data_IF_919768630074
#
_entry.id   IF_919768630074
#
_cell.length_a   1.000
_cell.length_b   1.000
_cell.length_c   1.000
_cell.angle_alpha   90.00
_cell.angle_beta   90.00
_cell.angle_gamma   90.00
#
_symmetry.space_group_name_H-M   'P 1'
#
loop_
_entity.id
_entity.type
_entity.pdbx_description
1 polymer ?
#
# COMPACT_ATOMS: atom_id res chain seq x y z
N UNK A 1 6.31 -27.31 69.60
CA UNK A 1 7.73 -26.16 70.36
C UNK A 1 8.52 -26.86 71.24
N UNK A 2 10.23 -26.77 70.96
CA UNK A 2 10.32 -25.58 71.54
C UNK A 2 10.95 -24.60 70.54
N UNK A 3 10.96 -23.26 70.39
CA UNK A 3 10.94 -22.10 69.20
C UNK A 3 12.95 -22.27 69.89
N UNK A 4 13.72 -21.73 69.06
CA UNK A 4 14.80 -20.53 68.75
C UNK A 4 15.02 -20.06 67.57
N UNK A 5 14.43 -18.80 66.90
CA UNK A 5 15.66 -18.07 65.91
C UNK A 5 16.26 -17.51 67.11
N UNK A 6 17.79 -17.17 65.68
CA UNK A 6 18.43 -16.12 66.25
C UNK A 6 18.99 -15.47 64.40
N UNK A 7 18.72 -14.11 64.63
CA UNK A 7 18.68 -12.72 63.83
C UNK A 7 20.37 -12.92 64.15
N UNK A 8 20.99 -12.37 63.07
CA UNK A 8 21.99 -11.38 62.82
C UNK A 8 21.86 -11.12 61.02
N UNK A 9 21.42 -9.69 61.11
CA UNK A 9 22.20 -8.54 60.86
C UNK A 9 23.39 -8.74 60.38
N UNK A 10 23.90 -7.54 59.61
CA UNK A 10 23.35 -6.59 59.01
C UNK A 10 24.67 -6.17 57.81
N UNK A 11 24.17 -5.11 56.90
CA UNK A 11 25.03 -4.19 56.32
C UNK A 11 24.75 -4.44 54.26
N UNK A 12 24.69 -3.21 54.10
CA UNK A 12 25.03 -2.30 52.64
C UNK A 12 24.65 -2.62 51.37
N UNK A 13 23.74 -1.93 50.51
CA UNK A 13 23.56 -1.06 50.61
C UNK A 13 23.62 -0.73 48.99
N UNK A 14 21.97 0.45 48.79
CA UNK A 14 21.78 0.77 47.52
C UNK A 14 21.98 1.26 46.43
N UNK A 15 22.74 1.14 45.36
CA UNK A 15 22.64 2.12 44.28
C UNK A 15 22.38 1.66 42.91
N UNK A 16 22.41 2.69 41.96
CA UNK A 16 21.90 4.00 41.65
C UNK A 16 20.36 3.94 40.31
N UNK A 17 19.86 5.04 40.37
CA UNK A 17 19.20 5.46 39.56
C UNK A 17 20.64 6.28 38.21
N UNK A 18 20.07 6.07 37.17
CA UNK A 18 20.16 7.39 35.95
C UNK A 18 20.12 7.13 35.13
N UNK A 19 19.09 7.34 34.82
CA UNK A 19 18.09 8.13 33.29
C UNK A 19 18.49 8.94 33.08
N UNK A 20 18.68 8.84 31.39
CA UNK A 20 19.70 10.12 30.74
C UNK A 20 18.57 10.16 29.67
N UNK A 21 17.92 10.95 29.78
CA UNK A 21 17.07 11.68 28.80
C UNK A 21 18.04 12.52 28.18
N UNK A 22 18.36 12.40 26.94
CA UNK A 22 18.74 13.98 26.45
C UNK A 22 17.97 14.19 25.13
N UNK A 23 16.64 14.81 25.23
CA UNK A 23 15.99 15.09 23.68
C UNK A 23 17.17 16.05 23.02
N UNK A 24 16.66 15.94 21.36
CA UNK A 24 17.35 16.87 20.34
C UNK A 24 16.16 17.17 20.02
N UNK A 25 16.34 18.90 19.74
CA UNK A 25 14.95 20.03 19.30
C UNK A 25 15.28 19.84 18.07
N UNK A 26 13.86 19.99 17.53
CA UNK A 26 13.57 20.35 16.26
C UNK A 26 14.37 21.79 15.67
N UNK A 27 14.61 21.34 14.46
CA UNK A 27 15.14 22.60 13.40
C UNK A 27 14.26 22.80 12.26
N UNK A 28 12.97 23.62 12.29
CA UNK A 28 12.58 23.34 11.05
C UNK A 28 13.01 24.66 10.16
N UNK A 29 13.40 24.76 8.58
CA UNK A 29 13.82 25.71 8.26
C UNK A 29 13.05 25.67 6.78
N UNK A 30 11.97 26.04 6.12
CA UNK A 30 11.03 26.34 4.82
C UNK A 30 12.28 27.39 4.36
N UNK A 31 12.61 27.57 3.27
CA UNK A 31 13.00 28.36 2.22
C UNK A 31 11.99 28.15 0.98
N UNK A 32 11.35 28.65 0.75
CA UNK A 32 11.24 29.32 -0.66
C UNK A 32 12.31 30.40 -1.60
N UNK A 33 12.55 29.95 -2.42
CA UNK A 33 12.67 30.97 -3.62
C UNK A 33 12.88 30.57 -5.37
N UNK A 34 11.16 31.26 -5.73
CA UNK A 34 11.42 31.76 -6.28
C UNK A 34 11.95 33.08 -7.13
N UNK A 35 12.75 32.99 -8.31
CA UNK A 35 12.94 34.09 -9.08
C UNK A 35 14.27 34.34 -9.54
N UNK A 36 14.32 34.02 -11.02
CA UNK A 36 15.37 34.16 -12.07
C UNK A 36 15.45 34.51 -13.25
N UNK A 37 15.35 35.10 -14.20
CA UNK A 37 14.41 36.05 -14.72
C UNK A 37 14.72 35.78 -16.19
N UNK A 38 13.73 36.63 -17.18
CA UNK A 38 12.94 36.27 -18.45
C UNK A 38 14.61 36.83 -19.73
N UNK A 39 14.57 36.26 -20.74
CA UNK A 39 15.59 36.59 -21.10
C UNK A 39 14.66 37.18 -22.71
N UNK A 40 14.58 38.57 -22.66
CA UNK A 40 14.56 39.45 -23.92
C UNK A 40 15.46 38.63 -25.20
N UNK A 41 15.25 38.28 -26.02
CA UNK A 41 15.58 38.15 -27.07
C UNK A 41 14.64 38.53 -28.35
N UNK A 42 15.34 39.59 -28.83
CA UNK A 42 14.48 40.78 -29.57
C UNK A 42 14.94 40.30 -31.38
N UNK A 43 13.89 39.85 -32.06
CA UNK A 43 14.02 39.79 -33.67
C UNK A 43 12.94 40.90 -33.98
N UNK A 44 13.37 42.23 -34.24
CA UNK A 44 12.64 42.94 -35.24
C UNK A 44 12.37 42.38 -36.59
N UNK A 45 10.66 42.47 -37.03
CA UNK A 45 10.80 42.44 -38.36
C UNK A 45 9.43 43.50 -38.58
N UNK A 46 9.19 44.24 -39.26
CA UNK A 46 8.07 45.60 -39.34
C UNK A 46 6.72 44.40 -40.30
N UNK A 47 5.66 45.14 -39.86
CA UNK A 47 4.53 44.90 -40.89
C UNK A 47 4.46 45.49 -41.96
N UNK A 48 4.14 45.24 -43.08
CA UNK A 48 3.23 46.13 -44.26
C UNK A 48 2.20 45.47 -45.05
N UNK A 49 0.83 46.08 -44.84
CA UNK A 49 -0.17 45.98 -45.05
C UNK A 49 -0.88 45.93 -46.90
N UNK A 50 -1.63 44.61 -46.78
CA UNK A 50 -2.93 44.62 -47.82
C UNK A 50 -2.66 44.48 -48.87
N UNK A 51 -3.05 43.44 -49.78
CA UNK A 51 -4.56 43.97 -50.62
C UNK A 51 -4.49 42.49 -51.69
N UNK A 52 -5.98 42.42 -52.05
CA UNK A 52 -6.30 41.13 -52.66
C UNK A 52 -6.45 40.45 -54.08
N UNK A 53 -6.70 39.23 -53.73
CA UNK A 53 -7.43 38.37 -55.25
C UNK A 53 -6.76 37.37 -56.14
N UNK A 54 -7.33 36.51 -56.16
CA UNK A 54 -7.91 35.86 -57.42
C UNK A 54 -6.83 34.38 -57.73
N UNK A 55 -7.41 33.15 -57.09
CA UNK A 55 -7.42 31.82 -58.25
C UNK A 55 -6.13 31.62 -59.38
N UNK A 56 -5.61 30.76 -59.19
CA UNK A 56 -5.73 29.12 -59.68
C UNK A 56 -5.35 27.93 -59.29
N UNK A 57 -5.61 27.01 -59.81
CA UNK A 57 -6.15 25.55 -59.01
C UNK A 57 -4.55 24.66 -59.60
N UNK A 58 -4.11 23.79 -58.16
CA UNK A 58 -3.68 22.62 -58.81
C UNK A 58 -3.09 21.76 -57.76
N UNK A 59 -2.66 20.61 -58.00
CA UNK A 59 -3.44 19.52 -56.71
C UNK A 59 -2.97 19.28 -55.26
N UNK A 60 -4.17 18.71 -54.39
CA UNK A 60 -3.84 18.86 -53.26
C UNK A 60 -2.89 17.16 -52.90
N UNK A 61 -1.64 17.19 -52.02
CA UNK A 61 -0.91 15.69 -52.40
C UNK A 61 -1.90 14.83 -51.33
N UNK A 62 -2.14 13.76 -51.72
CA UNK A 62 -2.89 12.49 -51.29
C UNK A 62 -2.55 12.05 -49.98
N UNK A 63 -3.77 12.96 -48.46
CA UNK A 63 -3.12 12.63 -47.03
C UNK A 63 -2.87 10.70 -46.97
N UNK A 64 -1.62 10.41 -46.78
CA UNK A 64 -1.32 8.99 -46.48
C UNK A 64 -2.30 8.42 -45.59
N UNK A 65 -3.01 7.53 -44.87
CA UNK A 65 -3.97 7.44 -43.88
C UNK A 65 -3.15 7.42 -42.49
N UNK A 66 -2.89 8.74 -41.96
CA UNK A 66 -2.52 8.34 -40.60
C UNK A 66 -2.85 6.92 -39.80
N UNK A 67 -1.64 6.16 -39.25
CA UNK A 67 -2.24 5.11 -38.75
C UNK A 67 -2.77 5.42 -37.95
N UNK A 68 -3.89 4.45 -37.68
CA UNK A 68 -5.44 4.67 -36.56
C UNK A 68 -4.45 3.75 -35.23
N UNK A 69 -4.09 4.49 -34.06
CA UNK A 69 -3.57 4.10 -33.04
C UNK A 69 -4.40 3.04 -32.72
N UNK A 70 -3.28 2.17 -32.58
CA UNK A 70 -3.10 0.48 -32.87
C UNK A 70 -3.60 0.24 -31.05
N UNK A 71 -5.61 -0.19 -30.84
CA UNK A 71 -5.37 -0.43 -29.37
C UNK A 71 -4.43 -1.33 -28.59
N UNK A 72 -3.70 -0.29 -27.70
CA UNK A 72 -2.68 -1.02 -27.02
C UNK A 72 -3.57 -2.77 -26.08
N UNK A 73 -4.13 -3.76 -26.77
CA UNK A 73 -4.08 -4.63 -26.12
C UNK A 73 -3.44 -4.91 -24.17
N UNK A 74 -4.37 -4.77 -23.36
CA UNK A 74 -4.03 -4.93 -21.98
C UNK A 74 -3.56 -6.55 -21.61
N UNK A 75 -2.09 -6.68 -21.37
CA UNK A 75 -1.87 -8.25 -20.87
C UNK A 75 -1.83 -8.21 -19.66
N UNK A 76 -2.39 -8.79 -18.72
CA UNK A 76 -1.99 -8.88 -17.26
C UNK A 76 -0.44 -9.34 -17.08
N UNK A 77 -0.08 -8.72 -15.80
CA UNK A 77 1.23 -8.52 -15.49
C UNK A 77 1.65 -10.08 -14.85
N UNK A 78 2.64 -10.67 -14.89
CA UNK A 78 3.40 -11.74 -14.67
C UNK A 78 3.70 -11.55 -13.10
N UNK A 79 3.18 -11.44 -12.07
CA UNK A 79 3.28 -11.39 -10.81
C UNK A 79 3.71 -12.42 -10.29
N UNK A 80 4.57 -12.46 -8.89
CA UNK A 80 4.83 -13.13 -7.99
C UNK A 80 4.68 -12.85 -6.38
N UNK A 81 4.26 -13.20 -5.65
CA UNK A 81 4.68 -12.60 -4.19
C UNK A 81 5.18 -13.70 -3.07
N UNK A 82 5.98 -12.78 -2.00
CA UNK A 82 6.97 -13.67 -1.63
C UNK A 82 6.98 -12.95 -0.11
N UNK A 83 7.25 -13.70 0.82
CA UNK A 83 7.09 -13.06 2.27
C UNK A 83 8.23 -13.67 3.12
N UNK A 84 9.16 -12.62 2.90
CA UNK A 84 10.54 -13.40 3.77
C UNK A 84 10.54 -13.24 5.25
N UNK A 85 10.12 -14.00 5.77
CA UNK A 85 9.96 -13.85 7.31
C UNK A 85 10.91 -14.47 8.05
N UNK A 86 11.73 -13.87 8.64
CA UNK A 86 12.25 -14.59 9.84
C UNK A 86 11.67 -14.81 10.74
N UNK A 87 10.91 -16.37 10.56
CA UNK A 87 10.64 -17.13 11.81
C UNK A 87 9.67 -17.04 12.66
N UNK A 88 9.10 -15.64 12.65
CA UNK A 88 7.48 -15.38 13.30
C UNK A 88 6.05 -15.53 12.67
N UNK A 89 6.02 -15.93 11.02
CA UNK A 89 5.31 -15.92 10.66
C UNK A 89 5.93 -17.41 9.77
N UNK A 90 4.33 -18.09 9.70
CA UNK A 90 4.55 -19.56 8.94
C UNK A 90 2.86 -19.71 7.95
N UNK A 91 3.74 -20.06 6.72
CA UNK A 91 2.46 -19.99 5.48
C UNK A 91 1.87 -21.29 5.96
N UNK A 92 0.46 -20.77 5.78
CA UNK A 92 -0.63 -21.76 5.96
C UNK A 92 -1.71 -21.78 4.83
N UNK A 93 -1.67 -22.53 3.95
CA UNK A 93 -2.36 -22.42 2.63
C UNK A 93 -3.77 -23.08 3.00
N UNK A 94 -3.87 -24.06 4.12
CA UNK A 94 -5.47 -25.13 4.26
C UNK A 94 -6.21 -24.03 5.30
N UNK A 95 -5.99 -22.89 5.57
CA UNK A 95 -6.89 -22.05 6.09
C UNK A 95 -7.96 -21.29 4.69
N UNK A 96 -7.24 -21.34 4.04
CA UNK A 96 -7.81 -20.70 2.79
C UNK A 96 -9.02 -21.72 1.61
N UNK A 97 -10.16 -21.23 1.65
CA UNK A 97 -11.26 -22.12 1.31
C UNK A 97 -10.54 -22.23 -0.49
N UNK A 98 -9.97 -21.43 -1.28
CA UNK A 98 -8.61 -22.20 -2.27
C UNK A 98 -7.75 -21.09 -2.08
N UNK A 99 -6.59 -21.50 -1.62
CA UNK A 99 -5.23 -20.87 -2.44
C UNK A 99 -5.49 -20.62 -3.69
N UNK A 100 -4.75 -19.67 -4.05
CA UNK A 100 -4.12 -19.34 -5.59
C UNK A 100 -3.37 -19.06 -5.79
N UNK A 101 -2.06 -19.42 -6.76
CA UNK A 101 -0.80 -18.93 -6.73
C UNK A 101 -0.46 -18.70 -8.26
N UNK A 102 -1.35 -18.00 -9.25
CA UNK A 102 -0.93 -17.99 -10.41
C UNK A 102 -1.04 -16.08 -10.93
N UNK A 103 -0.11 -16.08 -11.76
CA UNK A 103 0.26 -14.73 -11.99
C UNK A 103 -1.23 -13.38 -11.91
N UNK A 104 -2.14 -13.90 -12.01
CA UNK A 104 -3.58 -13.36 -12.07
C UNK A 104 -4.32 -12.96 -10.74
N UNK A 105 -3.98 -14.10 -10.17
CA UNK A 105 -4.57 -14.30 -8.94
C UNK A 105 -3.96 -14.75 -7.84
N UNK A 106 -3.40 -14.20 -6.71
CA UNK A 106 -2.74 -15.19 -6.08
C UNK A 106 -3.78 -14.85 -4.65
N UNK A 107 -3.62 -15.69 -3.46
CA UNK A 107 -4.05 -15.78 -2.03
C UNK A 107 -3.32 -16.85 -0.96
N UNK A 108 -2.72 -15.88 -0.22
CA UNK A 108 -1.97 -16.81 0.69
C UNK A 108 -2.58 -16.40 2.08
N UNK A 109 -2.18 -17.34 2.95
CA UNK A 109 -2.37 -17.12 4.49
C UNK A 109 -0.87 -17.72 5.46
N UNK A 110 -0.82 -16.83 6.34
CA UNK A 110 0.33 -16.57 7.24
C UNK A 110 -0.65 -16.67 8.96
N UNK A 111 0.33 -17.15 9.70
CA UNK A 111 0.31 -17.69 10.86
C UNK A 111 1.19 -17.09 12.04
N UNK A 112 0.75 -16.20 12.93
CA UNK A 112 2.00 -15.22 13.80
C UNK A 112 1.95 -16.35 15.06
N UNK A 113 3.07 -16.94 14.99
CA UNK A 113 3.56 -17.74 16.07
C UNK A 113 3.26 -17.85 17.61
N UNK A 114 3.06 -16.06 17.70
CA UNK A 114 2.77 -16.55 19.62
C UNK A 114 1.75 -15.45 19.98
N UNK A 115 0.90 -15.26 19.08
CA UNK A 115 -0.16 -14.38 19.27
C UNK A 115 -1.93 -14.77 18.47
N UNK A 116 -1.64 -16.06 17.67
CA UNK A 116 -2.75 -16.56 17.04
C UNK A 116 -3.37 -15.83 15.82
N UNK A 117 -2.79 -14.85 15.63
CA UNK A 117 -3.14 -13.91 14.46
C UNK A 117 -3.10 -14.41 12.82
N UNK A 118 -3.92 -14.37 12.08
CA UNK A 118 -4.00 -14.65 10.33
C UNK A 118 -3.81 -13.24 9.84
N UNK A 119 -3.05 -13.36 8.72
CA UNK A 119 -2.46 -12.59 8.27
C UNK A 119 -3.06 -13.17 6.39
N UNK A 120 -3.46 -12.35 5.82
CA UNK A 120 -4.25 -13.12 4.96
C UNK A 120 -3.54 -12.09 3.01
N UNK A 121 -3.35 -12.70 2.46
CA UNK A 121 -2.84 -11.31 0.94
C UNK A 121 -3.41 -12.30 -0.15
N UNK A 122 -4.07 -10.70 -0.56
CA UNK A 122 -4.84 -10.79 -1.96
C UNK A 122 -4.28 -10.36 -2.69
N UNK A 123 -4.01 -10.67 -3.88
CA UNK A 123 -3.69 -10.25 -5.12
C UNK A 123 -4.82 -10.15 -6.91
N UNK A 124 -4.76 -9.77 -7.35
CA UNK A 124 -5.70 -9.93 -8.52
C UNK A 124 -5.52 -8.85 -9.09
N UNK A 125 -5.32 -9.27 -11.06
CA UNK A 125 -5.12 -8.82 -12.10
C UNK A 125 -6.43 -9.21 -13.05
N UNK A 126 -6.91 -7.52 -13.03
CA UNK A 126 -8.27 -7.72 -13.95
C UNK A 126 -8.40 -6.79 -15.04
N UNK A 127 -8.71 -6.96 -15.89
CA UNK A 127 -8.68 -6.13 -16.92
C UNK A 127 -9.80 -4.37 -16.61
N UNK A 128 -10.66 -4.94 -15.83
CA UNK A 128 -11.51 -4.16 -16.04
C UNK A 128 -11.10 -2.64 -14.73
N UNK A 129 -9.95 -3.05 -13.71
CA UNK A 129 -9.34 -2.67 -12.82
C UNK A 129 -8.41 -1.63 -14.34
N UNK A 130 -7.58 -2.16 -15.09
CA UNK A 130 -7.16 -1.37 -16.25
C UNK A 130 -7.97 -0.36 -16.71
N UNK A 131 -9.27 -0.89 -17.37
CA UNK A 131 -10.28 0.64 -18.10
C UNK A 131 -10.57 1.03 -16.84
N UNK A 132 -10.78 0.83 -15.59
CA UNK A 132 -11.14 2.06 -14.34
C UNK A 132 -9.94 2.64 -14.14
N UNK A 133 -8.48 2.97 -14.97
CA UNK A 133 -7.22 3.99 -14.86
C UNK A 133 -7.98 5.25 -15.82
N UNK A 134 -9.06 5.18 -16.48
CA UNK A 134 -9.48 6.50 -16.13
C UNK A 134 -10.30 7.49 -15.52
N UNK A 135 -11.33 6.21 -14.51
CA UNK A 135 -11.85 6.80 -13.64
C UNK A 135 -11.38 6.52 -12.00
N UNK A 136 -10.59 8.31 -11.93
CA UNK A 136 -10.20 8.33 -10.62
C UNK A 136 -8.85 7.70 -10.71
N UNK A 137 -8.12 8.74 -9.48
CA UNK A 137 -6.56 8.17 -9.84
C UNK A 137 -6.41 7.07 -8.35
N UNK A 138 -5.67 6.29 -8.56
CA UNK A 138 -5.02 5.02 -7.91
C UNK A 138 -4.74 6.06 -6.32
N UNK A 139 -3.87 6.71 -5.82
CA UNK A 139 -4.32 7.47 -4.52
C UNK A 139 -6.16 7.44 -4.18
N UNK A 140 -6.66 7.79 -5.10
CA UNK A 140 -8.50 8.23 -4.33
C UNK A 140 -8.99 6.89 -4.40
N UNK A 141 -8.96 6.08 -5.70
CA UNK A 141 -9.55 4.63 -5.11
C UNK A 141 -9.09 3.77 -4.44
N UNK A 142 -7.48 4.17 -3.99
CA UNK A 142 -6.90 3.18 -3.00
C UNK A 142 -7.31 3.45 -1.83
N UNK A 143 -7.53 4.86 -1.57
CA UNK A 143 -8.27 5.25 0.00
C UNK A 143 -9.22 5.09 0.38
N UNK A 144 -10.46 5.20 -0.96
CA UNK A 144 -12.00 4.54 -1.02
C UNK A 144 -11.72 3.17 -0.74
N UNK A 145 -11.00 2.47 -1.31
CA UNK A 145 -11.56 0.60 -1.72
C UNK A 145 -10.98 0.17 -0.07
N UNK A 146 -10.06 0.61 0.50
CA UNK A 146 -9.23 0.14 2.11
C UNK A 146 -10.63 0.69 3.18
N UNK A 147 -11.36 0.97 2.92
CA UNK A 147 -12.94 1.43 4.03
C UNK A 147 -13.90 0.95 3.64
N UNK A 148 -13.78 0.38 2.55
CA UNK A 148 -15.25 -0.64 2.29
C UNK A 148 -15.34 -2.17 3.05
N UNK A 149 -16.22 -2.13 3.33
CA UNK A 149 -16.82 -3.56 4.44
C UNK A 149 -16.85 -4.59 3.13
N UNK A 150 -15.99 -5.68 3.84
CA UNK A 150 -15.61 -6.72 2.94
C UNK A 150 -17.00 -7.71 2.91
N UNK A 151 -17.72 -8.38 1.98
CA UNK A 151 -18.98 -9.01 1.99
C UNK A 151 -19.53 -10.21 3.11
N UNK A 152 -17.54 -10.40 3.76
CA UNK A 152 -18.10 -11.91 4.92
C UNK A 152 -17.95 -11.11 6.24
N UNK A 153 -17.35 -9.52 6.43
CA UNK A 153 -17.20 -9.02 7.51
C UNK A 153 -18.18 -7.70 7.89
N UNK A 154 -19.44 -8.68 8.59
CA UNK A 154 -20.36 -8.17 9.62
C UNK A 154 -19.93 -6.91 10.59
N UNK A 155 -20.45 -5.76 10.70
CA UNK A 155 -20.08 -5.18 12.06
C UNK A 155 -18.68 -4.18 11.62
N UNK A 156 -18.45 -4.17 10.53
CA UNK A 156 -17.20 -3.27 10.25
C UNK A 156 -17.13 -2.37 10.78
N UNK A 157 -16.49 -1.43 11.51
CA UNK A 157 -15.52 -0.36 12.25
C UNK A 157 -14.27 -0.29 11.89
N UNK A 158 -13.97 1.15 11.42
CA UNK A 158 -12.42 1.60 11.43
C UNK A 158 -12.29 2.29 13.08
N UNK A 159 -11.00 2.15 13.22
CA UNK A 159 -10.72 2.22 14.77
C UNK A 159 -9.18 3.06 14.53
N UNK A 160 -8.91 3.25 13.28
CA UNK A 160 -7.54 4.25 12.69
C UNK A 160 -7.99 3.95 11.13
N UNK A 161 -6.93 5.04 10.59
CA UNK A 161 -6.94 5.31 9.17
C UNK A 161 -8.56 6.09 8.67
N UNK A 162 -8.02 6.06 7.35
CA UNK A 162 -7.54 5.45 6.11
C UNK A 162 -5.90 6.18 6.61
N UNK A 163 -4.64 5.82 5.97
CA UNK A 163 -3.45 6.42 6.26
C UNK A 163 -2.13 6.00 5.32
N UNK A 164 -1.86 6.74 4.33
CA UNK A 164 -1.02 6.29 3.27
C UNK A 164 0.64 5.92 4.18
N UNK A 165 0.85 4.55 3.90
CA UNK A 165 2.18 3.66 3.55
C UNK A 165 3.15 3.50 2.66
N UNK A 166 3.94 3.28 2.91
CA UNK A 166 4.89 2.58 1.76
C UNK A 166 5.97 1.68 2.66
N UNK A 167 4.79 0.56 3.21
CA UNK A 167 5.52 -0.51 3.75
C UNK A 167 5.84 -2.05 2.64
N UNK A 168 4.93 -2.23 2.05
CA UNK A 168 5.20 -3.64 1.04
C UNK A 168 6.64 -3.06 -0.66
N UNK A 169 7.39 -4.20 -0.18
CA UNK A 169 8.20 -3.75 -1.22
C UNK A 169 7.86 -4.10 -2.78
N UNK A 170 8.15 -3.77 -3.74
CA UNK A 170 7.85 -4.22 -5.23
C UNK A 170 9.61 -3.91 -5.79
N UNK A 171 9.59 -3.97 -7.48
CA UNK A 171 10.79 -4.35 -7.67
C UNK A 171 12.12 -3.17 -7.45
N UNK A 172 10.82 -2.37 -7.39
CA UNK A 172 11.83 -0.67 -7.33
C UNK A 172 11.73 -0.24 -6.31
N UNK A 173 11.12 -0.73 -4.88
CA UNK A 173 11.65 -0.33 -3.68
C UNK A 173 10.49 -0.24 -2.73
N UNK A 174 9.48 0.90 -2.46
CA UNK A 174 8.27 0.31 -1.52
C UNK A 174 7.23 0.59 -2.37
N UNK A 175 6.22 -0.17 -2.41
CA UNK A 175 4.77 -0.04 -2.81
C UNK A 175 4.02 0.82 -1.83
N UNK A 176 3.47 2.00 -1.88
CA UNK A 176 2.71 3.02 -1.14
C UNK A 176 1.39 2.18 -1.51
N UNK A 177 0.83 2.19 -0.43
CA UNK A 177 -0.97 1.86 -0.45
C UNK A 177 -2.04 2.76 0.83
N UNK A 178 -2.46 2.10 1.09
CA UNK A 178 -3.13 3.07 2.46
C UNK A 178 -3.58 1.81 3.34
N UNK A 179 -3.73 1.95 4.42
CA UNK A 179 -4.10 1.25 5.69
C UNK A 179 -4.94 2.04 6.96
N UNK A 180 -5.84 0.94 7.17
CA UNK A 180 -6.75 1.03 8.27
C UNK A 180 -6.53 0.21 9.66
N UNK A 181 -6.78 0.85 10.73
CA UNK A 181 -7.33 -0.56 12.11
C UNK A 181 -8.47 -0.53 11.80
N UNK A 182 -9.09 -1.66 12.00
CA UNK A 182 -10.68 -2.34 12.08
C UNK A 182 -10.94 -3.12 13.29
N UNK A 183 -12.26 -3.56 13.36
CA UNK A 183 -12.91 -4.56 14.05
C UNK A 183 -14.13 -4.83 13.12
N UNK A 184 -14.28 -6.03 13.25
CA UNK A 184 -15.39 -6.47 12.42
C UNK A 184 -15.96 -8.09 13.31
N UNK A 185 -17.36 -8.81 12.69
CA UNK A 185 -17.36 -10.13 12.95
C UNK A 185 -17.49 -11.07 11.58
N UNK A 186 -16.41 -11.80 11.64
CA UNK A 186 -15.92 -12.41 10.09
C UNK A 186 -16.44 -13.49 10.15
N UNK A 187 -17.31 -14.31 9.19
CA UNK A 187 -17.29 -15.26 8.63
C UNK A 187 -16.73 -16.19 8.04
N UNK A 188 -15.82 -17.24 7.97
CA UNK A 188 -14.93 -17.86 7.42
C UNK A 188 -15.86 -18.94 6.85
N UNK A 189 -14.92 -19.37 5.66
CA UNK A 189 -15.57 -20.52 4.55
C UNK A 189 -15.77 -21.91 5.70
N UNK A 190 -15.47 -22.23 6.58
CA UNK A 190 -15.82 -23.57 7.07
C UNK A 190 -16.99 -23.01 7.69
N UNK A 191 -17.91 -21.99 7.92
CA UNK A 191 -19.09 -22.08 8.09
C UNK A 191 -19.04 -20.93 9.63
N UNK A 192 -17.77 -20.81 10.33
CA UNK A 192 -17.85 -20.66 11.88
C UNK A 192 -17.85 -18.78 11.63
N UNK A 193 -18.28 -17.86 12.86
CA UNK A 193 -18.09 -16.98 12.99
C UNK A 193 -17.21 -16.27 14.01
N UNK A 194 -16.29 -15.59 14.03
CA UNK A 194 -15.79 -14.57 15.05
C UNK A 194 -15.66 -13.37 14.69
N UNK A 195 -15.66 -12.97 16.35
CA UNK A 195 -15.16 -10.72 15.88
C UNK A 195 -13.89 -11.03 16.03
N UNK A 196 -12.84 -10.20 15.33
CA UNK A 196 -11.79 -9.97 15.45
C UNK A 196 -11.13 -8.42 15.17
N UNK A 197 -10.25 -8.17 15.38
CA UNK A 197 -9.70 -6.55 15.77
C UNK A 197 -8.13 -7.04 14.90
N UNK A 198 -8.02 -5.94 14.13
CA UNK A 198 -7.04 -6.10 12.47
C UNK A 198 -6.87 -4.67 12.18
N UNK A 199 -6.06 -4.98 11.43
CA UNK A 199 -5.30 -4.22 10.06
C UNK A 199 -5.58 -4.50 8.78
N UNK A 200 -5.29 -3.82 7.50
CA UNK A 200 -5.69 -3.76 6.24
C UNK A 200 -5.45 -3.05 5.81
N UNK A 201 -4.22 -3.13 4.49
CA UNK A 201 -4.08 -2.66 3.45
C UNK A 201 -4.18 -2.82 2.05
N UNK A 202 -4.74 -1.50 1.22
CA UNK A 202 -4.88 -2.07 0.04
C UNK A 202 -4.14 -1.12 -1.13
N UNK A 203 -3.92 -1.37 -2.18
CA UNK A 203 -3.09 -0.76 -3.14
C UNK A 203 -3.47 -1.10 -4.38
N UNK A 204 -4.34 0.38 -5.32
CA UNK A 204 -5.04 -0.46 -6.80
C UNK A 204 -4.18 0.27 -7.68
N UNK A 205 -2.86 -0.61 -8.25
CA UNK A 205 -2.46 0.47 -9.73
C UNK A 205 -3.37 -0.27 -10.55
N UNK A 206 -3.66 0.62 -11.47
CA UNK A 206 -4.54 0.80 -12.15
C UNK A 206 -4.12 0.45 -13.60
N UNK A 207 -2.62 1.57 -13.49
CA UNK A 207 -1.72 1.36 -15.35
C UNK A 207 -1.87 -0.63 -15.47
N UNK A 208 -1.60 -0.82 -14.36
CA UNK A 208 -0.98 -2.10 -14.47
C UNK A 208 -2.53 -3.27 -14.84
N UNK A 209 -3.77 -2.66 -14.16
CA UNK A 209 -4.93 -3.49 -14.54
C UNK A 209 -4.56 -4.55 -13.03
N UNK A 210 -3.80 -4.30 -11.75
CA UNK A 210 -3.87 -4.74 -10.71
C UNK A 210 -4.21 -4.75 -9.19
N UNK A 211 -4.70 -5.08 -8.15
CA UNK A 211 -4.45 -4.78 -6.64
C UNK A 211 -4.05 -5.54 -5.86
N UNK A 212 -3.47 -5.22 -4.75
CA UNK A 212 -3.00 -5.58 -3.42
C UNK A 212 -3.30 -5.69 -2.64
N UNK A 213 -4.24 -6.42 -1.58
CA UNK A 213 -5.41 -6.24 -0.50
C UNK A 213 -4.20 -7.75 0.67
N UNK A 214 -3.93 -6.91 1.78
CA UNK A 214 -3.58 -7.32 2.92
C UNK A 214 -4.40 -7.52 4.01
N UNK A 215 -4.83 -8.30 4.96
CA UNK A 215 -5.47 -8.64 5.69
C UNK A 215 -4.38 -9.01 7.06
N UNK A 216 -4.26 -8.97 8.40
CA UNK A 216 -4.45 -9.13 9.73
C UNK A 216 -5.58 -9.40 10.47
N UNK A 217 -5.59 -10.25 11.21
CA UNK A 217 -6.82 -10.48 11.59
C UNK A 217 -6.59 -11.61 12.67
N UNK A 218 -6.78 -11.07 14.47
CA UNK A 218 -6.32 -11.28 15.73
C UNK A 218 -7.77 -11.59 16.44
N UNK A 219 -7.92 -12.22 17.25
CA UNK A 219 -8.54 -12.08 18.39
C UNK A 219 -8.98 -10.52 19.51
N UNK A 220 -9.79 -10.50 19.37
CA UNK A 220 -9.74 -8.68 19.59
C UNK A 220 -9.11 -8.26 21.16
N UNK A 221 -8.25 -9.03 21.93
CA UNK A 221 -8.05 -8.97 23.12
C UNK A 221 -6.18 -9.63 22.91
N UNK A 222 -5.87 -9.49 21.50
CA UNK A 222 -4.65 -9.81 21.40
C UNK A 222 -4.16 -9.24 20.06
N UNK A 223 -4.61 -8.28 19.31
CA UNK A 223 -4.36 -6.97 18.43
C UNK A 223 -3.09 -7.53 18.42
N UNK A 224 -2.27 -7.89 17.79
CA UNK A 224 -0.87 -7.40 16.86
C UNK A 224 -0.50 -5.92 17.40
N UNK A 225 0.72 -5.54 17.55
CA UNK A 225 1.26 -3.94 17.52
C UNK A 225 0.96 -3.63 16.00
N UNK A 226 1.10 -2.85 15.48
CA UNK A 226 1.39 -2.01 14.46
C UNK A 226 2.72 -1.97 13.74
N UNK A 227 3.97 -2.07 14.86
CA UNK A 227 5.15 -2.79 14.11
C UNK A 227 5.15 -3.89 14.44
N UNK A 228 4.38 -4.59 14.31
CA UNK A 228 3.95 -5.91 14.12
C UNK A 228 3.69 -6.45 12.85
N UNK A 229 2.14 -5.67 12.28
CA UNK A 229 2.21 -5.52 11.20
C UNK A 229 2.36 -4.44 9.73
N UNK A 230 3.41 -3.58 10.33
CA UNK A 230 4.66 -2.98 9.61
C UNK A 230 5.65 -4.20 8.70
N UNK A 231 5.99 -4.91 9.95
CA UNK A 231 7.04 -5.91 9.70
C UNK A 231 6.68 -7.17 8.77
N UNK A 232 5.38 -7.41 9.01
CA UNK A 232 4.60 -8.24 7.83
C UNK A 232 4.77 -7.68 6.40
N UNK A 233 3.90 -6.30 6.50
CA UNK A 233 3.85 -5.87 5.07
C UNK A 233 5.44 -5.81 4.60
N UNK A 234 6.17 -5.63 5.41
CA UNK A 234 7.76 -5.02 4.90
C UNK A 234 8.33 -6.33 4.62
N UNK A 235 8.08 -7.29 5.19
CA UNK A 235 8.69 -8.61 4.77
C UNK A 235 7.92 -9.11 3.28
N UNK A 236 6.21 -8.82 2.79
CA UNK A 236 5.99 -9.24 1.98
C UNK A 236 6.44 -8.34 0.43
N UNK A 237 7.09 -8.90 -0.37
CA UNK A 237 7.46 -8.75 -1.61
C UNK A 237 6.42 -9.18 -2.78
N UNK A 238 6.65 -8.33 -4.20
CA UNK A 238 5.29 -8.40 -5.11
C UNK A 238 6.87 -8.23 -6.03
N UNK A 239 6.66 -9.17 -7.00
CA UNK A 239 7.95 -9.08 -8.20
C UNK A 239 6.35 -8.93 -9.59
N UNK A 240 7.27 -8.37 -10.31
CA UNK A 240 6.52 -8.09 -11.66
C UNK A 240 5.55 -7.12 -12.15
N UNK A 241 5.43 -6.24 -10.90
CA UNK A 241 4.90 -4.93 -11.06
C UNK A 241 5.53 -3.71 -10.87
N UNK A 242 5.68 -2.45 -10.68
CA UNK A 242 6.60 -1.57 -11.04
C UNK A 242 5.23 -0.18 -10.13
N UNK A 243 4.76 -0.03 -9.23
CA UNK A 243 3.69 0.55 -9.17
C UNK A 243 3.37 2.39 -8.81
N UNK A 244 5.06 2.68 -8.76
CA UNK A 244 5.54 4.24 -8.54
C UNK A 244 4.07 4.61 -7.56
N UNK A 245 4.69 6.06 -7.59
CA UNK A 245 3.90 6.95 -6.59
C UNK A 245 2.39 6.51 -6.71
N UNK A 246 1.58 6.84 -5.84
CA UNK A 246 -0.02 7.03 -6.08
C UNK A 246 -0.52 8.24 -6.35
N UNK A 247 -0.39 8.33 -7.82
CA UNK A 247 -0.95 9.66 -8.45
C UNK A 247 -2.28 10.18 -8.40
#
# INVERSE_FOLDING_TARGET
MPIHPQRHQACRGPRSNRLLTLGLTLTAALALSACGPAHKGQLTVEPANASAEASTSAPEPSETPSPTPSATTWTAPNVTISNDTTGAWHRQDDILKQPTNTSSEISQAYNFDTEGCLAIIFYKANHSIYDERKIGGDNTTSSAKVQETMPNHSSFAMTSGPTSVSAVRDDNGTLPGYEIGYTATVKYASGSTGDVAGYRFFRQISDQGVTLEIFLECSPDKLASADTWHQFLFSTRVTGVDAGSMG
#
